data_IF_464361641637
#
_entry.id   IF_464361641637
#
_cell.length_a   1.000
_cell.length_b   1.000
_cell.length_c   1.000
_cell.angle_alpha   90.00
_cell.angle_beta   90.00
_cell.angle_gamma   90.00
#
_symmetry.space_group_name_H-M   'P 1'
#
loop_
_entity.id
_entity.type
_entity.pdbx_description
1 polymer ?
#
# COMPACT_ATOMS: atom_id res chain seq x y z
N UNK A 1 42.12 -24.17 25.25
CA UNK A 1 42.12 -23.60 26.94
C UNK A 1 41.35 -22.69 26.62
N UNK A 2 39.98 -22.37 27.34
CA UNK A 2 38.91 -21.46 27.66
C UNK A 2 39.50 -20.88 28.95
N UNK A 3 39.61 -19.48 29.07
CA UNK A 3 38.68 -18.93 29.95
C UNK A 3 37.47 -17.94 30.02
N UNK A 4 36.64 -18.01 31.10
CA UNK A 4 35.17 -17.77 30.89
C UNK A 4 34.84 -16.93 31.70
N UNK A 5 34.48 -15.68 31.91
CA UNK A 5 34.08 -14.96 33.05
C UNK A 5 32.70 -13.77 32.32
N UNK A 6 31.67 -13.99 32.63
CA UNK A 6 31.01 -12.90 33.69
C UNK A 6 30.34 -11.87 33.27
N UNK A 7 28.75 -11.70 33.12
CA UNK A 7 28.11 -11.53 33.53
C UNK A 7 27.82 -9.97 33.42
N UNK A 8 26.27 -9.25 32.97
CA UNK A 8 26.09 -8.01 33.26
C UNK A 8 24.55 -7.87 32.87
N UNK A 9 23.65 -8.55 33.09
CA UNK A 9 22.30 -8.07 33.45
C UNK A 9 21.43 -6.88 33.69
N UNK A 10 20.83 -6.05 32.89
CA UNK A 10 20.05 -4.79 33.58
C UNK A 10 18.65 -5.22 32.80
N UNK A 11 17.79 -5.47 33.97
CA UNK A 11 16.27 -4.93 33.30
C UNK A 11 16.10 -3.89 34.04
N UNK A 12 15.49 -2.99 32.90
CA UNK A 12 14.62 -1.89 33.73
C UNK A 12 13.59 -1.51 33.26
N UNK A 13 12.69 -2.62 34.77
CA UNK A 13 11.03 -2.52 34.03
C UNK A 13 10.41 -1.09 34.38
N UNK A 14 10.19 -0.25 34.15
CA UNK A 14 9.30 0.84 34.43
C UNK A 14 7.53 0.59 33.77
N UNK A 15 6.56 0.12 34.56
CA UNK A 15 5.22 0.53 35.02
C UNK A 15 4.73 1.48 35.08
N UNK A 16 3.92 2.04 34.36
CA UNK A 16 2.92 3.17 35.09
C UNK A 16 1.59 2.08 33.80
N UNK A 17 0.20 1.99 34.84
CA UNK A 17 -0.81 1.55 34.26
C UNK A 17 -2.19 2.07 33.89
N UNK A 18 -2.94 1.80 32.94
CA UNK A 18 -4.39 2.69 32.91
C UNK A 18 -5.02 3.68 32.86
N UNK A 19 -5.61 3.30 31.46
CA UNK A 19 -6.91 4.04 31.37
C UNK A 19 -7.42 3.69 30.11
N UNK A 20 -7.82 2.87 30.38
CA UNK A 20 -9.01 1.78 29.59
C UNK A 20 -10.10 2.92 28.77
N UNK A 21 -10.70 2.16 27.50
CA UNK A 21 -11.10 2.91 26.90
C UNK A 21 -12.57 2.96 26.22
N UNK A 22 -13.16 3.80 25.49
CA UNK A 22 -14.39 3.57 24.74
C UNK A 22 -15.70 3.74 25.53
N UNK A 23 -16.47 5.01 25.18
CA UNK A 23 -17.51 5.18 25.46
C UNK A 23 -18.38 6.54 24.68
N UNK A 24 -17.60 7.26 23.89
CA UNK A 24 -17.79 8.24 23.41
C UNK A 24 -17.71 8.53 22.02
N UNK A 25 -18.75 7.75 21.48
CA UNK A 25 -19.17 8.40 20.25
C UNK A 25 -20.81 7.46 19.72
N UNK A 26 -21.46 7.39 20.68
CA UNK A 26 -22.51 6.77 20.79
C UNK A 26 -23.73 7.60 21.33
N UNK A 27 -23.81 8.77 20.63
CA UNK A 27 -25.16 10.09 20.89
C UNK A 27 -25.34 10.53 20.43
N UNK A 28 -25.11 10.16 18.72
CA UNK A 28 -25.42 11.49 17.61
C UNK A 28 -26.61 10.30 16.35
N UNK A 29 -27.10 9.82 17.23
CA UNK A 29 -27.96 8.89 16.37
C UNK A 29 -29.55 8.81 16.73
N UNK A 30 -29.57 9.73 17.61
CA UNK A 30 -31.33 10.21 18.12
C UNK A 30 -32.08 11.41 18.09
N UNK A 31 -31.66 12.20 16.81
CA UNK A 31 -32.20 13.08 16.51
C UNK A 31 -33.28 13.42 15.13
N UNK A 32 -33.54 11.85 14.66
CA UNK A 32 -33.84 12.17 13.51
C UNK A 32 -35.67 11.92 13.81
N UNK A 33 -36.51 12.42 13.73
CA UNK A 33 -37.58 12.53 14.27
C UNK A 33 -38.41 13.82 14.11
N UNK A 34 -39.04 13.90 12.36
CA UNK A 34 -39.90 14.61 12.33
C UNK A 34 -40.92 13.76 12.42
N UNK A 35 -42.58 14.89 13.08
CA UNK A 35 -42.91 15.59 12.02
C UNK A 35 -44.11 16.49 12.25
N UNK A 36 -44.22 18.02 11.52
CA UNK A 36 -45.64 18.92 11.40
C UNK A 36 -46.18 19.48 12.29
N UNK A 37 -46.24 20.95 12.20
CA UNK A 37 -46.87 22.27 11.78
C UNK A 37 -48.21 22.62 13.14
N UNK A 38 -48.59 23.59 12.89
CA UNK A 38 -48.63 25.14 12.56
C UNK A 38 -48.41 26.22 13.35
N UNK A 39 -48.37 27.22 13.16
CA UNK A 39 -48.68 28.42 13.55
C UNK A 39 -47.69 29.61 13.90
N UNK A 40 -47.82 30.98 13.35
CA UNK A 40 -47.41 32.20 13.53
C UNK A 40 -46.80 33.63 13.28
N UNK A 41 -47.06 34.23 12.47
CA UNK A 41 -45.82 35.21 11.60
C UNK A 41 -45.82 36.64 12.24
N UNK A 42 -44.87 37.46 11.79
CA UNK A 42 -43.68 37.41 10.93
C UNK A 42 -42.92 38.47 11.55
N UNK A 43 -40.91 38.27 11.56
CA UNK A 43 -40.31 39.53 11.91
C UNK A 43 -39.05 38.87 12.51
N UNK A 44 -38.10 38.29 11.45
CA UNK A 44 -36.92 38.40 12.06
C UNK A 44 -36.37 37.88 9.99
N UNK A 45 -35.02 38.91 10.74
CA UNK A 45 -33.82 38.64 9.44
C UNK A 45 -33.07 37.79 9.53
N UNK A 46 -33.11 36.90 8.28
CA UNK A 46 -32.86 35.35 7.76
C UNK A 46 -31.24 35.42 8.88
N UNK A 47 -31.54 34.29 9.52
CA UNK A 47 -29.91 34.16 10.10
C UNK A 47 -29.22 34.00 9.22
N UNK A 48 -28.09 34.44 9.26
CA UNK A 48 -26.25 34.69 8.40
C UNK A 48 -26.34 33.37 7.49
N UNK A 49 -26.21 32.64 6.57
CA UNK A 49 -25.38 31.46 6.03
C UNK A 49 -24.07 31.11 6.88
N UNK A 50 -23.86 30.68 7.56
CA UNK A 50 -22.60 30.31 8.31
C UNK A 50 -21.81 29.83 6.74
N UNK A 51 -20.67 30.02 6.23
CA UNK A 51 -19.75 29.86 5.55
C UNK A 51 -19.55 28.14 5.67
N UNK A 52 -19.85 27.40 4.66
CA UNK A 52 -19.97 26.21 4.37
C UNK A 52 -18.33 25.48 4.64
N UNK A 53 -18.79 24.41 5.50
CA UNK A 53 -17.33 23.60 5.85
C UNK A 53 -17.14 22.82 5.02
N UNK A 54 -16.26 23.00 4.05
CA UNK A 54 -15.38 22.10 3.49
C UNK A 54 -16.14 20.77 3.52
N UNK A 55 -16.83 19.59 2.58
CA UNK A 55 -17.12 18.41 3.12
C UNK A 55 -16.01 17.97 3.44
N UNK A 56 -15.69 17.03 4.03
CA UNK A 56 -14.66 16.18 4.44
C UNK A 56 -14.56 15.28 3.41
N UNK A 57 -13.95 15.57 2.31
CA UNK A 57 -13.73 14.37 1.03
C UNK A 57 -12.82 13.04 1.57
N UNK A 58 -13.56 12.15 1.93
CA UNK A 58 -12.70 10.91 2.23
C UNK A 58 -11.56 11.03 1.15
N UNK A 59 -10.22 10.72 1.73
CA UNK A 59 -8.93 10.69 1.86
C UNK A 59 -8.65 9.05 0.82
N UNK A 60 -8.98 9.30 -0.33
CA UNK A 60 -8.75 8.19 -1.13
C UNK A 60 -7.15 7.71 -0.58
N UNK A 61 -6.93 6.19 -0.42
CA UNK A 61 -5.62 5.78 0.19
C UNK A 61 -4.81 6.02 -0.97
N UNK A 62 -3.75 6.31 -0.76
CA UNK A 62 -2.25 6.38 -1.60
C UNK A 62 -2.24 5.05 -2.12
N UNK A 63 -2.18 4.46 -3.81
CA UNK A 63 -2.16 2.98 -3.98
C UNK A 63 -0.66 2.46 -4.32
N UNK A 64 0.12 3.72 -3.76
CA UNK A 64 2.09 2.85 -3.25
C UNK A 64 1.81 2.62 -2.10
N UNK A 65 1.17 3.13 -1.41
CA UNK A 65 0.90 2.93 0.50
C UNK A 65 0.00 1.35 0.54
N UNK A 66 -1.03 1.30 -0.52
CA UNK A 66 -1.64 0.02 -0.10
C UNK A 66 -0.57 -1.00 -0.93
N UNK A 67 -0.35 -1.46 -2.09
CA UNK A 67 0.25 -1.83 -2.11
C UNK A 67 1.91 -2.39 -1.44
N UNK A 68 2.58 -1.07 -0.95
CA UNK A 68 3.79 -1.78 0.37
C UNK A 68 2.87 -2.54 1.61
N UNK A 69 1.93 -2.30 2.08
CA UNK A 69 1.05 -3.18 2.79
C UNK A 69 0.70 -4.46 2.38
N UNK A 70 0.63 -4.23 1.45
CA UNK A 70 0.11 -5.54 0.33
C UNK A 70 1.24 -6.61 0.28
N UNK A 71 2.35 -5.71 0.20
CA UNK A 71 4.33 -6.29 0.19
C UNK A 71 4.21 -6.99 1.66
N UNK A 72 3.91 -6.15 2.50
CA UNK A 72 4.57 -6.59 3.61
C UNK A 72 3.46 -8.08 4.22
N UNK A 73 2.37 -7.70 3.58
CA UNK A 73 1.76 -8.85 4.00
C UNK A 73 2.23 -10.06 3.24
N UNK A 74 2.14 -10.45 1.87
CA UNK A 74 2.56 -11.66 1.33
C UNK A 74 4.04 -12.07 2.11
N UNK A 75 4.76 -10.94 2.21
CA UNK A 75 7.01 -11.12 3.00
C UNK A 75 6.39 -12.05 4.30
N UNK A 76 5.45 -11.69 4.94
CA UNK A 76 5.18 -11.88 6.38
C UNK A 76 4.33 -13.25 6.39
N UNK A 77 3.96 -13.90 5.35
CA UNK A 77 2.99 -14.84 5.53
C UNK A 77 4.01 -16.27 5.19
N UNK A 78 3.10 -17.38 5.69
CA UNK A 78 4.18 -18.21 6.12
C UNK A 78 4.33 -19.30 4.38
N UNK A 79 2.93 -19.06 3.64
CA UNK A 79 2.97 -19.63 2.34
C UNK A 79 1.89 -18.56 1.61
N UNK A 80 1.76 -18.58 0.09
CA UNK A 80 1.45 -17.80 -0.89
C UNK A 80 -0.50 -18.34 -0.54
N UNK A 81 -0.99 -17.41 0.10
CA UNK A 81 -2.88 -17.25 0.03
C UNK A 81 -3.50 -16.87 -1.58
N UNK A 82 -3.87 -17.26 -1.80
CA UNK A 82 -4.53 -17.13 -3.12
C UNK A 82 -4.94 -15.60 -3.12
N UNK A 83 -5.53 -15.12 -1.78
CA UNK A 83 -6.01 -13.46 -1.77
C UNK A 83 -4.35 -12.56 -1.72
N UNK A 84 -3.60 -13.07 -1.87
CA UNK A 84 -2.67 -12.20 -2.04
C UNK A 84 -2.02 -11.75 -3.04
N UNK A 85 -2.77 -12.59 -3.99
CA UNK A 85 -2.15 -12.67 -6.04
C UNK A 85 -3.42 -12.01 -6.50
N UNK A 86 -4.40 -12.61 -5.96
CA UNK A 86 -5.68 -11.25 -6.34
C UNK A 86 -5.78 -9.60 -5.47
N UNK A 87 -5.05 -9.16 -4.31
CA UNK A 87 -5.16 -7.97 -4.10
C UNK A 87 -3.98 -7.36 -4.74
N UNK A 88 -2.64 -8.13 -4.79
CA UNK A 88 -1.51 -7.35 -5.73
C UNK A 88 -1.30 -7.13 -6.65
N UNK A 89 -2.29 -7.82 -7.69
CA UNK A 89 -2.93 -7.64 -9.25
C UNK A 89 -3.70 -6.13 -9.00
N UNK A 90 -4.84 -6.14 -8.41
CA UNK A 90 -5.65 -4.88 -8.08
C UNK A 90 -4.57 -3.85 -7.31
N UNK A 91 -3.98 -4.06 -6.66
CA UNK A 91 -2.99 -2.73 -5.93
C UNK A 91 -1.74 -2.34 -7.20
N UNK A 92 -1.67 -3.22 -7.96
CA UNK A 92 -0.74 -3.07 -9.69
C UNK A 92 -1.37 -2.65 -9.95
N UNK A 93 -2.66 -3.03 -10.94
CA UNK A 93 -3.69 -2.10 -11.56
C UNK A 93 -3.80 -1.10 -11.06
N UNK A 94 -3.96 -0.51 -9.86
CA UNK A 94 -4.06 0.75 -9.70
C UNK A 94 -2.97 1.73 -9.61
N UNK A 95 -1.69 1.24 -9.72
CA UNK A 95 -0.49 2.24 -10.16
C UNK A 95 -0.57 2.74 -11.17
N UNK A 96 -1.54 1.80 -12.12
CA UNK A 96 -1.29 2.76 -13.49
C UNK A 96 -2.74 3.82 -13.57
N UNK A 97 -1.79 5.21 -13.68
CA UNK A 97 -2.88 5.79 -13.68
C UNK A 97 -2.49 6.69 -14.91
N UNK A 98 -2.13 6.37 -15.21
CA UNK A 98 -2.06 7.42 -17.18
C UNK A 98 -2.59 6.95 -18.30
N UNK A 99 -3.05 7.29 -18.89
CA UNK A 99 -3.87 7.17 -20.40
C UNK A 99 -3.43 5.53 -20.83
N UNK A 100 -2.51 4.98 -20.94
CA UNK A 100 -2.24 3.64 -20.98
C UNK A 100 -1.87 2.80 -20.07
N UNK A 101 -2.57 1.84 -19.92
CA UNK A 101 -3.11 0.89 -19.01
C UNK A 101 -1.86 -0.78 -19.97
N UNK A 102 -1.50 -1.31 -18.36
CA UNK A 102 -0.94 -2.52 -19.06
C UNK A 102 -2.12 -3.36 -19.21
N UNK A 103 -1.53 -4.95 -19.59
CA UNK A 103 -2.35 -5.43 -20.03
C UNK A 103 -2.81 -6.04 -18.25
N UNK A 104 -3.76 -6.41 -17.97
CA UNK A 104 -4.56 -7.10 -16.99
C UNK A 104 -3.86 -8.60 -16.33
N UNK A 105 -3.59 -9.40 -17.96
CA UNK A 105 -2.98 -10.83 -17.98
C UNK A 105 -1.22 -10.64 -17.43
N UNK A 106 -1.07 -9.65 -18.03
CA UNK A 106 0.38 -9.33 -17.41
C UNK A 106 1.05 -8.90 -16.36
N UNK A 107 -0.37 -7.90 -15.76
CA UNK A 107 -0.39 -7.29 -14.33
C UNK A 107 -0.66 -9.03 -12.95
N UNK A 108 -1.06 -9.44 -13.38
CA UNK A 108 -1.78 -11.03 -13.04
C UNK A 108 -0.67 -11.83 -12.73
N UNK A 109 -0.07 -12.01 -13.90
CA UNK A 109 0.97 -12.80 -13.79
C UNK A 109 2.14 -12.22 -12.97
N UNK A 110 2.47 -11.14 -13.00
CA UNK A 110 3.89 -10.36 -12.02
C UNK A 110 3.14 -10.47 -10.73
N UNK A 111 1.77 -10.05 -10.51
CA UNK A 111 1.55 -10.48 -9.01
C UNK A 111 1.31 -12.10 -8.48
N UNK A 112 1.31 -12.50 -9.49
CA UNK A 112 1.54 -14.50 -9.15
C UNK A 112 3.11 -14.45 -8.65
N UNK A 113 3.84 -14.01 -9.32
CA UNK A 113 5.40 -14.23 -9.34
C UNK A 113 6.32 -13.86 -8.10
N UNK A 114 5.26 -12.37 -8.25
CA UNK A 114 5.50 -11.70 -6.23
C UNK A 114 5.54 -12.77 -5.59
N UNK A 115 4.00 -12.69 -5.24
CA UNK A 115 3.23 -13.14 -4.07
C UNK A 115 4.17 -15.49 -4.04
N UNK A 116 4.69 -15.65 -4.81
CA UNK A 116 5.13 -16.98 -4.88
C UNK A 116 6.37 -16.82 -4.61
N UNK A 117 7.28 -15.57 -4.63
CA UNK A 117 8.88 -15.61 -4.48
C UNK A 117 8.82 -15.03 -3.19
N UNK A 118 7.58 -14.09 -2.47
CA UNK A 118 8.64 -12.65 -1.22
C UNK A 118 8.20 -14.15 -0.13
N UNK A 119 7.53 -15.11 0.17
CA UNK A 119 7.04 -15.36 1.42
C UNK A 119 8.01 -16.29 2.08
N UNK A 120 8.55 -15.13 3.02
CA UNK A 120 9.53 -15.81 3.84
C UNK A 120 10.91 -15.38 3.58
N UNK A 121 11.20 -14.40 2.72
CA UNK A 121 12.27 -13.91 2.21
C UNK A 121 12.66 -12.38 3.03
N UNK A 122 13.71 -11.88 3.06
CA UNK A 122 14.58 -10.66 3.46
C UNK A 122 14.38 -9.63 3.04
N UNK A 123 12.62 -9.15 3.09
CA UNK A 123 12.67 -7.68 2.16
C UNK A 123 11.89 -6.96 3.48
N UNK A 124 12.74 -5.97 3.71
CA UNK A 124 12.73 -5.33 4.85
C UNK A 124 11.52 -4.26 4.37
N UNK A 125 11.18 -3.36 5.79
CA UNK A 125 10.16 -2.51 5.37
C UNK A 125 10.53 -1.54 4.61
N UNK A 126 11.62 -0.87 4.65
CA UNK A 126 12.22 0.00 3.35
C UNK A 126 12.55 -0.59 1.95
N UNK A 127 13.44 -1.64 2.02
CA UNK A 127 13.20 -2.66 0.50
C UNK A 127 11.52 -2.54 0.15
N UNK A 128 10.85 -3.06 1.11
CA UNK A 128 8.99 -2.97 0.23
C UNK A 128 8.37 -2.01 -0.49
N UNK A 129 9.14 -0.76 0.48
CA UNK A 129 8.62 0.91 0.22
C UNK A 129 9.50 1.10 -0.93
N UNK A 130 10.72 0.71 -1.32
CA UNK A 130 11.36 1.28 -2.56
C UNK A 130 10.54 0.15 -3.42
N UNK A 131 10.47 -0.91 -3.21
CA UNK A 131 9.98 -1.79 -4.48
C UNK A 131 8.40 -1.13 -4.49
N UNK A 132 8.28 -0.88 -4.14
CA UNK A 132 6.23 -0.53 -4.02
C UNK A 132 6.36 0.97 -4.97
N UNK A 133 7.50 2.33 -4.94
CA UNK A 133 7.95 2.99 -5.61
C UNK A 133 8.39 2.88 -6.48
N UNK A 134 9.12 2.13 -6.78
CA UNK A 134 9.81 1.08 -8.52
C UNK A 134 8.93 0.88 -9.19
N UNK A 135 7.74 -0.09 -8.51
CA UNK A 135 6.76 -0.63 -9.53
C UNK A 135 6.05 0.56 -9.96
N UNK A 136 5.55 1.30 -9.00
CA UNK A 136 4.73 2.85 -9.22
C UNK A 136 5.27 3.65 -10.04
N UNK A 137 6.61 4.04 -10.81
CA UNK A 137 7.08 4.30 -11.69
C UNK A 137 7.34 3.91 -13.34
N UNK A 138 7.37 2.24 -12.57
CA UNK A 138 7.47 1.10 -13.76
C UNK A 138 6.02 1.33 -14.45
N UNK A 139 4.63 1.59 -13.74
CA UNK A 139 3.86 1.50 -14.39
C UNK A 139 3.14 2.63 -15.30
N UNK A 140 3.77 3.88 -14.58
CA UNK A 140 3.52 5.19 -15.09
C UNK A 140 5.06 5.68 -16.74
N UNK A 141 5.67 4.59 -16.63
CA UNK A 141 6.82 4.49 -17.62
C UNK A 141 6.55 5.23 -19.09
N UNK A 142 5.44 5.38 -19.59
CA UNK A 142 4.86 5.93 -20.83
C UNK A 142 5.39 7.29 -21.70
N UNK A 143 6.25 8.23 -20.86
CA UNK A 143 6.74 9.12 -20.98
C UNK A 143 8.25 9.27 -20.10
N UNK A 144 8.69 8.03 -19.58
CA UNK A 144 10.12 8.03 -19.48
C UNK A 144 10.98 7.81 -20.53
N UNK A 145 12.17 8.09 -20.47
CA UNK A 145 13.24 7.45 -21.62
C UNK A 145 13.37 6.10 -21.30
N UNK A 146 13.62 5.61 -22.29
CA UNK A 146 14.14 3.86 -21.91
C UNK A 146 15.08 3.33 -21.35
N UNK A 147 16.44 4.62 -21.30
CA UNK A 147 17.88 4.64 -20.50
C UNK A 147 16.61 4.49 -18.74
N UNK A 148 15.49 5.06 -18.41
CA UNK A 148 15.57 5.33 -16.85
C UNK A 148 14.49 4.34 -16.99
N UNK A 149 13.68 3.83 -17.63
CA UNK A 149 13.11 2.42 -17.35
C UNK A 149 13.48 1.32 -17.38
N UNK A 150 14.76 0.79 -17.98
CA UNK A 150 15.98 -0.01 -17.63
C UNK A 150 16.57 0.46 -16.53
N UNK A 151 17.06 1.52 -15.86
CA UNK A 151 17.69 1.72 -14.84
C UNK A 151 16.70 1.50 -13.46
N UNK A 152 15.10 1.60 -13.38
CA UNK A 152 14.26 1.34 -12.44
C UNK A 152 13.90 0.00 -12.31
N UNK A 153 14.24 -0.88 -13.93
CA UNK A 153 14.30 -2.49 -13.69
C UNK A 153 14.93 -2.83 -13.31
N UNK A 154 16.66 -2.35 -13.39
CA UNK A 154 17.50 -2.86 -12.34
C UNK A 154 17.66 -2.93 -11.12
N UNK A 155 16.92 -1.52 -10.69
CA UNK A 155 17.07 -1.34 -9.27
C UNK A 155 16.05 -2.30 -8.49
N UNK A 156 15.15 -2.52 -9.11
CA UNK A 156 13.66 -3.24 -8.77
C UNK A 156 14.44 -5.20 -8.74
N UNK A 157 15.49 -5.44 -9.73
CA UNK A 157 16.04 -6.85 -9.80
C UNK A 157 17.40 -6.53 -8.26
N UNK A 158 17.92 -5.98 -8.28
CA UNK A 158 18.75 -5.76 -7.11
C UNK A 158 18.19 -5.83 -5.90
N UNK A 159 17.15 -5.24 -5.73
CA UNK A 159 15.98 -5.25 -4.37
C UNK A 159 15.57 -7.22 -4.18
N UNK A 160 15.35 -7.21 -5.45
CA UNK A 160 14.46 -8.86 -5.45
C UNK A 160 16.10 -9.85 -4.97
N UNK A 161 17.34 -9.53 -5.61
CA UNK A 161 18.44 -9.80 -5.11
C UNK A 161 18.98 -10.23 -3.72
N UNK A 162 19.02 -8.54 -3.16
CA UNK A 162 19.39 -8.61 -1.91
C UNK A 162 18.33 -8.73 -1.00
N UNK A 163 17.03 -9.52 -1.17
CA UNK A 163 15.85 -10.06 -0.57
C UNK A 163 16.16 -11.41 -0.18
N UNK A 164 17.52 -11.85 -1.30
CA UNK A 164 17.90 -13.37 -1.30
C UNK A 164 16.75 -14.23 -2.27
N UNK A 165 16.19 -13.66 -3.40
CA UNK A 165 15.95 -14.50 -3.84
C UNK A 165 16.66 -14.93 -5.36
N UNK A 166 16.26 -16.41 -5.67
CA UNK A 166 17.23 -17.12 -6.60
C UNK A 166 17.21 -16.53 -7.83
N UNK A 167 18.20 -16.68 -8.44
CA UNK A 167 18.64 -15.75 -9.81
C UNK A 167 17.20 -16.09 -11.04
N UNK A 168 17.13 -17.43 -11.09
CA UNK A 168 15.76 -17.55 -12.45
C UNK A 168 14.29 -16.95 -11.89
N UNK A 169 14.25 -16.79 -10.23
CA UNK A 169 12.87 -16.27 -10.25
C UNK A 169 12.94 -14.75 -10.64
N UNK A 170 14.59 -14.13 -10.07
CA UNK A 170 14.44 -13.29 -10.25
C UNK A 170 13.84 -12.37 -11.68
N UNK A 171 14.74 -13.23 -12.86
CA UNK A 171 15.02 -12.97 -13.83
C UNK A 171 13.67 -13.01 -14.32
N UNK A 172 12.35 -14.28 -14.04
CA UNK A 172 11.16 -14.25 -14.65
C UNK A 172 10.25 -13.11 -13.84
N UNK A 173 10.85 -12.37 -13.03
CA UNK A 173 10.10 -11.25 -12.69
C UNK A 173 10.34 -10.11 -13.15
N UNK A 174 11.79 -9.90 -13.77
CA UNK A 174 12.30 -8.64 -14.36
C UNK A 174 11.62 -9.14 -15.56
N UNK A 175 11.67 -10.32 -16.25
CA UNK A 175 11.50 -9.96 -17.77
C UNK A 175 9.51 -9.89 -17.36
N UNK A 176 8.85 -10.36 -17.05
CA UNK A 176 7.60 -9.87 -16.75
C UNK A 176 7.72 -8.41 -16.34
N UNK A 177 8.30 -7.48 -15.70
CA UNK A 177 8.26 -6.16 -15.41
C UNK A 177 8.63 -5.55 -17.14
N UNK A 178 9.49 -6.07 -17.82
CA UNK A 178 9.91 -5.59 -19.19
C UNK A 178 8.87 -5.75 -20.35
N UNK A 179 7.89 -6.36 -19.91
CA UNK A 179 6.60 -6.67 -20.82
C UNK A 179 5.93 -5.70 -20.67
N UNK A 180 5.40 -5.79 -19.11
CA UNK A 180 5.11 -4.61 -18.36
C UNK A 180 4.96 -2.94 -18.79
N UNK A 181 6.27 -2.84 -18.81
CA UNK A 181 6.93 -1.26 -19.42
C UNK A 181 6.86 -1.50 -21.26
N UNK A 182 6.84 -2.50 -22.10
CA UNK A 182 6.90 -2.13 -23.38
C UNK A 182 5.54 -2.02 -23.57
N UNK A 183 4.81 -2.91 -22.50
CA UNK A 183 2.99 -2.48 -22.94
C UNK A 183 2.92 -0.79 -23.02
N UNK A 184 3.16 -0.23 -22.06
CA UNK A 184 3.15 0.71 -21.66
C UNK A 184 3.65 2.33 -22.44
N UNK A 185 4.83 1.81 -23.10
CA UNK A 185 5.44 2.70 -23.50
C UNK A 185 5.55 2.28 -25.05
N UNK A 186 5.37 1.22 -25.51
CA UNK A 186 4.86 0.67 -27.15
C UNK A 186 3.48 -0.27 -27.39
N UNK A 187 1.98 0.62 -26.97
CA UNK A 187 0.82 -0.11 -27.12
C UNK A 187 0.39 -0.64 -28.44
#
# INVERSE_FOLDING_TARGET
>A
MKPLTLLGLLVFSVGLACADPGTILKQRARDVAAPNRPGGPPGGPPPSATPNAPAVRPKVPDPVAKLRQQLALVVSAPQTAPEHKTNLAADLQALARGSRQPAATTVETLASLLAAALPGRALDANAQGRLAQRLNLLCNSASLPAGRTREITEEIRMLLTDAGLPAAQVAGIVGQLEKLAGEIQHP
#
